data_IF_234888243285
#
_entry.id   IF_234888243285
#
_cell.length_a   1.000
_cell.length_b   1.000
_cell.length_c   1.000
_cell.angle_alpha   90.00
_cell.angle_beta   90.00
_cell.angle_gamma   90.00
#
_symmetry.space_group_name_H-M   'P 1'
#
loop_
_entity.id
_entity.type
_entity.pdbx_description
1 polymer ?
#
# COMPACT_ATOMS: atom_id res chain seq x y z
N UNK A 1 -19.98 -7.17 -9.70
CA UNK A 1 -18.95 -7.05 -8.29
C UNK A 1 -17.50 -8.22 -8.72
N UNK A 2 -16.75 -7.70 -8.55
CA UNK A 2 -14.83 -8.26 -8.72
C UNK A 2 -15.09 -9.49 -7.13
N UNK A 3 -14.23 -10.61 -7.90
CA UNK A 3 -14.11 -11.23 -6.89
C UNK A 3 -13.56 -10.51 -5.60
N UNK A 4 -12.65 -9.81 -5.44
CA UNK A 4 -12.37 -9.05 -4.26
C UNK A 4 -12.81 -8.19 -3.59
N UNK A 5 -14.02 -7.55 -3.89
CA UNK A 5 -15.10 -6.65 -3.48
C UNK A 5 -16.08 -7.83 -2.80
N UNK A 6 -16.36 -8.91 -2.88
CA UNK A 6 -17.69 -9.90 -2.33
C UNK A 6 -16.40 -10.49 -0.75
N UNK A 7 -15.20 -10.39 -1.16
CA UNK A 7 -14.43 -11.21 0.10
C UNK A 7 -14.26 -9.94 1.07
N UNK A 8 -13.69 -8.80 0.63
CA UNK A 8 -13.83 -7.64 1.56
C UNK A 8 -15.72 -7.33 2.25
N UNK A 9 -16.59 -7.70 1.42
CA UNK A 9 -17.46 -7.87 1.95
C UNK A 9 -17.86 -8.74 3.71
N UNK A 10 -17.17 -9.64 3.29
CA UNK A 10 -17.12 -11.02 4.47
C UNK A 10 -16.37 -10.35 5.14
N UNK A 11 -15.18 -9.70 5.30
CA UNK A 11 -14.53 -9.02 6.24
C UNK A 11 -15.68 -8.07 7.41
N UNK A 12 -16.21 -7.18 6.37
CA UNK A 12 -17.23 -6.04 6.82
C UNK A 12 -18.49 -6.49 7.62
N UNK A 13 -18.76 -7.54 6.77
CA UNK A 13 -19.98 -8.30 7.39
C UNK A 13 -20.07 -9.32 8.15
N UNK A 14 -19.19 -10.34 8.22
CA UNK A 14 -18.62 -11.51 8.67
C UNK A 14 -18.60 -11.91 10.33
N UNK A 15 -18.79 -13.01 10.69
CA UNK A 15 -18.65 -13.05 12.47
C UNK A 15 -17.13 -12.49 12.54
N UNK A 16 -17.33 -12.40 14.23
CA UNK A 16 -16.02 -12.06 14.63
C UNK A 16 -14.41 -12.73 14.72
N UNK A 17 -15.49 -14.10 14.53
CA UNK A 17 -14.38 -15.09 14.41
C UNK A 17 -13.33 -15.24 12.96
N UNK A 18 -13.76 -14.65 12.23
CA UNK A 18 -13.53 -14.24 10.87
C UNK A 18 -12.45 -13.36 10.95
N UNK A 19 -12.60 -11.93 11.78
CA UNK A 19 -11.60 -11.37 11.76
C UNK A 19 -10.60 -11.35 13.11
N UNK A 20 -10.98 -12.01 13.66
CA UNK A 20 -9.85 -12.71 14.82
C UNK A 20 -9.03 -13.44 14.16
N UNK A 21 -8.59 -14.06 13.17
CA UNK A 21 -8.05 -14.94 12.35
C UNK A 21 -6.66 -13.76 11.98
N UNK A 22 -6.91 -12.29 12.01
CA UNK A 22 -6.04 -11.68 11.35
C UNK A 22 -5.80 -10.92 12.03
N UNK A 23 -6.34 -10.77 13.16
CA UNK A 23 -5.83 -9.44 14.58
C UNK A 23 -4.66 -9.59 15.20
N UNK A 24 -3.91 -10.47 14.86
CA UNK A 24 -2.66 -10.52 15.15
C UNK A 24 -1.50 -10.25 13.97
N UNK A 25 -1.34 -9.48 13.26
CA UNK A 25 -0.83 -8.98 11.82
C UNK A 25 -1.07 -7.32 11.92
N UNK A 26 -0.89 -6.95 13.20
CA UNK A 26 -0.74 -5.50 13.31
C UNK A 26 0.68 -4.92 12.52
N UNK A 27 1.58 -5.24 12.14
CA UNK A 27 2.64 -5.09 11.16
C UNK A 27 2.23 -4.38 10.00
N UNK A 28 0.97 -5.11 9.14
CA UNK A 28 0.15 -4.45 8.15
C UNK A 28 -0.20 -3.18 8.26
N UNK A 29 -0.54 -2.74 9.23
CA UNK A 29 -1.19 -0.73 9.33
C UNK A 29 0.49 -0.20 8.76
N UNK A 30 2.16 -0.69 9.52
CA UNK A 30 3.15 0.03 9.07
C UNK A 30 3.40 0.08 7.47
N UNK A 31 2.90 -1.07 7.22
CA UNK A 31 2.75 -1.42 5.20
C UNK A 31 2.17 -0.44 4.84
N UNK A 32 0.82 -0.55 5.18
CA UNK A 32 -0.03 0.58 4.17
C UNK A 32 0.46 2.12 4.45
N UNK A 33 0.58 2.55 5.76
CA UNK A 33 1.07 4.08 5.67
C UNK A 33 1.40 4.19 7.24
N UNK A 34 2.47 5.24 7.17
CA UNK A 34 3.12 5.17 8.58
C UNK A 34 1.90 5.50 9.64
N UNK A 35 1.44 5.03 10.92
CA UNK A 35 0.98 4.41 11.91
C UNK A 35 1.01 5.96 13.08
N UNK A 36 0.80 7.44 12.92
CA UNK A 36 0.94 8.02 13.60
C UNK A 36 0.37 7.72 15.27
N UNK A 37 1.43 6.96 15.89
CA UNK A 37 1.01 6.77 17.66
C UNK A 37 1.50 7.78 18.29
N UNK A 38 1.04 7.68 19.51
CA UNK A 38 1.05 8.36 21.02
C UNK A 38 2.36 7.90 21.35
N UNK A 39 3.04 9.09 22.33
CA UNK A 39 4.97 9.04 22.22
C UNK A 39 5.00 7.46 23.16
N UNK A 40 4.06 7.04 23.84
CA UNK A 40 4.17 5.60 24.59
C UNK A 40 4.55 4.86 23.74
N UNK A 41 4.54 4.60 21.76
CA UNK A 41 4.32 3.75 21.17
C UNK A 41 3.20 3.01 21.32
N UNK A 42 2.06 2.93 22.09
CA UNK A 42 1.36 1.58 22.12
C UNK A 42 0.05 2.30 21.69
N UNK A 43 -0.48 3.19 21.94
CA UNK A 43 -1.84 4.27 22.11
C UNK A 43 -1.63 5.09 20.95
N UNK A 44 -3.00 5.35 19.97
CA UNK A 44 -3.11 6.67 19.25
C UNK A 44 -4.39 6.97 19.42
N UNK A 45 -5.25 8.22 19.22
CA UNK A 45 -6.06 8.67 20.00
C UNK A 45 -7.57 8.61 18.58
N UNK A 46 -8.33 9.10 18.53
CA UNK A 46 -9.34 8.92 18.05
C UNK A 46 -9.40 9.71 16.58
N UNK A 47 -8.39 11.07 17.02
CA UNK A 47 -8.35 11.81 15.62
C UNK A 47 -7.44 11.30 14.41
N UNK A 48 -6.15 10.98 15.21
CA UNK A 48 -5.10 10.40 14.91
C UNK A 48 -5.67 9.13 13.95
N UNK A 49 -6.51 8.26 14.46
CA UNK A 49 -6.95 6.95 13.62
C UNK A 49 -7.59 7.46 12.30
N UNK A 50 -8.76 8.33 12.79
CA UNK A 50 -9.12 9.19 11.83
C UNK A 50 -8.81 9.64 10.82
N UNK A 51 -7.57 10.21 10.92
CA UNK A 51 -6.60 11.02 10.10
C UNK A 51 -5.69 9.86 9.39
N UNK A 52 -5.83 8.47 10.00
CA UNK A 52 -4.88 7.73 9.09
C UNK A 52 -5.89 6.70 8.19
N UNK A 53 -6.85 7.02 8.70
CA UNK A 53 -7.94 6.12 7.55
C UNK A 53 -8.34 7.32 6.73
N UNK A 54 -7.97 8.44 6.60
CA UNK A 54 -8.80 9.63 5.53
C UNK A 54 -10.41 9.25 6.03
N UNK A 55 -10.88 9.68 7.35
CA UNK A 55 -12.57 9.76 7.05
C UNK A 55 -12.98 10.67 8.27
N UNK A 56 -14.14 10.84 8.94
CA UNK A 56 -14.61 12.18 9.72
C UNK A 56 -14.21 11.19 11.01
N UNK A 57 -13.87 12.12 12.23
CA UNK A 57 -13.68 11.38 13.43
C UNK A 57 -15.03 10.80 14.06
N UNK A 58 -15.81 11.24 13.40
CA UNK A 58 -17.23 10.70 13.79
C UNK A 58 -17.90 9.49 13.59
N UNK A 59 -17.12 9.01 11.99
CA UNK A 59 -17.50 7.91 11.79
C UNK A 59 -16.52 6.98 12.46
N UNK A 60 -15.22 7.14 13.10
CA UNK A 60 -14.75 6.25 13.81
C UNK A 60 -15.36 5.85 14.72
N UNK A 61 -16.33 7.15 15.53
CA UNK A 61 -16.74 7.34 16.62
C UNK A 61 -18.39 6.32 16.52
N UNK A 62 -18.81 6.54 15.71
CA UNK A 62 -19.98 5.81 15.72
C UNK A 62 -19.70 4.16 15.25
N UNK A 63 -18.70 4.05 14.72
CA UNK A 63 -18.17 2.65 14.25
C UNK A 63 -17.92 2.13 15.76
N UNK A 64 -17.35 2.62 16.79
CA UNK A 64 -16.45 2.21 17.64
C UNK A 64 -17.93 2.08 18.79
N UNK A 65 -19.31 2.65 18.30
CA UNK A 65 -20.21 2.56 19.11
C UNK A 65 -20.55 1.05 18.98
N UNK A 66 -20.84 1.19 17.89
CA UNK A 66 -21.82 -0.17 16.94
C UNK A 66 -20.96 -1.94 17.12
N UNK A 67 -19.58 -1.44 17.36
CA UNK A 67 -18.71 -2.34 17.29
C UNK A 67 -18.13 -2.60 18.56
N UNK A 68 -18.77 -2.34 20.21
CA UNK A 68 -17.78 -1.94 21.29
C UNK A 68 -17.85 -2.98 22.11
N UNK A 69 -18.41 -3.92 22.12
CA UNK A 69 -17.61 -5.53 22.03
C UNK A 69 -16.56 -5.98 21.99
N UNK A 70 -16.54 -6.38 20.47
CA UNK A 70 -15.17 -6.49 19.95
C UNK A 70 -13.84 -5.49 19.77
N UNK A 71 -13.81 -3.94 19.44
CA UNK A 71 -12.99 -3.47 20.26
C UNK A 71 -12.50 -3.15 21.41
N UNK A 72 -13.76 -3.05 22.61
CA UNK A 72 -13.12 -3.41 23.41
C UNK A 72 -12.07 -4.38 24.23
N UNK A 73 -12.70 -5.56 23.63
CA UNK A 73 -11.70 -7.05 23.51
C UNK A 73 -10.09 -6.72 23.47
N UNK A 74 -9.93 -5.92 22.31
CA UNK A 74 -8.94 -5.15 21.80
C UNK A 74 -7.98 -4.46 22.20
N UNK A 75 -8.85 -4.16 23.29
CA UNK A 75 -8.56 -2.65 24.58
C UNK A 75 -8.42 -1.82 23.81
N UNK A 76 -9.31 -1.37 23.28
CA UNK A 76 -10.00 -0.04 23.11
C UNK A 76 -10.50 0.47 24.32
N UNK A 77 -10.04 1.45 25.03
CA UNK A 77 -10.62 1.96 26.24
C UNK A 77 -10.52 3.56 26.02
N UNK A 78 -11.92 3.93 26.91
CA UNK A 78 -12.57 5.78 27.16
C UNK A 78 -11.66 5.77 28.40
N UNK A 79 -10.75 6.64 28.39
CA UNK A 79 -10.12 7.29 29.97
C UNK A 79 -11.01 8.63 30.44
N UNK A 80 -11.91 8.26 31.86
CA UNK A 80 -12.15 9.69 32.09
C UNK A 80 -11.73 9.60 33.44
N UNK A 81 -11.54 11.18 34.49
CA UNK A 81 -10.71 11.77 35.19
C UNK A 81 -9.63 11.52 35.63
N UNK A 82 -9.75 10.09 36.95
CA UNK A 82 -8.12 9.90 37.28
C UNK A 82 -7.38 9.17 36.07
N UNK A 83 -8.03 8.31 35.47
CA UNK A 83 -7.28 7.53 34.54
C UNK A 83 -7.02 8.19 33.29
N UNK A 84 -7.20 9.76 33.07
CA UNK A 84 -6.56 10.41 32.33
C UNK A 84 -5.79 11.25 32.95
N UNK A 85 -6.40 11.58 33.88
CA UNK A 85 -5.13 12.43 34.45
C UNK A 85 -3.38 11.87 35.21
N UNK A 86 -3.19 9.99 35.46
CA UNK A 86 -2.27 9.39 34.91
C UNK A 86 -1.95 9.47 33.81
N UNK A 87 -3.22 9.10 32.68
CA UNK A 87 -2.01 9.23 31.48
C UNK A 87 -1.37 10.43 30.80
N UNK A 88 -2.04 11.34 30.90
CA UNK A 88 -1.09 12.59 30.96
C UNK A 88 -0.07 12.64 31.86
N UNK A 89 -0.21 12.09 32.96
CA UNK A 89 1.44 12.37 33.15
C UNK A 89 2.35 11.22 32.82
N UNK A 90 1.88 10.40 32.42
CA UNK A 90 2.96 9.45 31.20
C UNK A 90 3.50 10.21 30.08
N UNK A 91 2.13 10.56 29.65
CA UNK A 91 2.80 10.98 27.98
C UNK A 91 3.76 12.47 28.31
N UNK A 92 3.34 13.37 29.45
CA UNK A 92 3.99 14.13 29.73
C UNK A 92 5.46 14.20 29.65
N UNK A 93 5.67 13.51 30.81
CA UNK A 93 7.20 12.91 30.71
C UNK A 93 8.34 12.91 28.97
N UNK A 94 7.22 12.42 28.56
CA UNK A 94 7.25 12.01 26.98
C UNK A 94 7.32 13.43 25.89
N UNK A 95 7.61 14.62 26.51
CA UNK A 95 7.43 16.51 26.08
C UNK A 95 6.35 16.64 25.18
N UNK A 96 4.62 15.86 25.30
CA UNK A 96 3.77 16.32 24.54
C UNK A 96 2.72 16.49 25.08
N UNK A 97 2.37 17.75 25.41
CA UNK A 97 0.99 18.14 26.17
C UNK A 97 -0.30 18.02 25.18
N UNK A 98 -1.02 16.83 25.75
CA UNK A 98 -2.68 16.64 25.22
C UNK A 98 -3.32 17.83 26.02
N UNK A 99 -4.26 17.85 24.71
CA UNK A 99 -5.32 19.48 25.13
C UNK A 99 -6.30 18.61 26.64
N UNK A 100 -6.34 19.95 27.31
CA UNK A 100 -7.59 19.58 28.80
C UNK A 100 -8.82 19.29 28.34
N UNK A 101 -9.32 17.92 27.93
CA UNK A 101 -10.37 17.07 27.52
C UNK A 101 -11.14 16.28 28.71
N UNK A 102 -12.09 16.26 28.87
CA UNK A 102 -12.83 15.61 29.89
C UNK A 102 -12.67 13.75 30.19
N UNK A 103 -12.57 13.50 28.59
CA UNK A 103 -12.63 11.92 28.16
C UNK A 103 -11.38 11.98 26.74
N UNK A 104 -10.99 10.93 27.09
CA UNK A 104 -9.99 10.36 25.91
C UNK A 104 -9.89 9.02 25.71
N UNK A 105 -10.53 8.58 24.57
CA UNK A 105 -10.33 7.27 23.79
C UNK A 105 -9.03 7.02 23.34
N UNK A 106 -8.15 6.37 24.46
CA UNK A 106 -7.38 5.71 23.32
C UNK A 106 -7.23 4.01 23.00
N UNK A 107 -6.30 3.67 21.69
CA UNK A 107 -6.66 2.81 20.84
C UNK A 107 -5.71 2.38 20.57
N UNK A 108 -5.19 1.05 21.27
CA UNK A 108 -3.81 -0.23 20.63
C UNK A 108 -3.86 -0.12 19.17
N UNK A 109 -3.00 -0.66 18.87
CA UNK A 109 -2.66 -1.11 17.59
C UNK A 109 -3.73 -1.85 17.21
N UNK A 110 -3.77 -2.79 17.76
CA UNK A 110 -5.10 -4.28 17.10
C UNK A 110 -6.17 -3.72 17.05
N UNK A 111 -6.57 -2.35 18.33
CA UNK A 111 -8.06 -2.24 17.76
C UNK A 111 -7.96 -1.13 16.66
N UNK A 112 -6.90 -0.70 16.52
CA UNK A 112 -6.48 -0.05 15.22
C UNK A 112 -7.21 -0.77 14.13
N UNK A 113 -6.60 -1.37 13.99
CA UNK A 113 -6.82 -2.87 12.77
C UNK A 113 -7.50 -3.35 12.12
N UNK A 114 -8.82 -3.75 13.64
CA UNK A 114 -9.99 -4.03 13.84
C UNK A 114 -10.79 -2.82 12.92
N UNK A 115 -10.74 -1.54 13.39
CA UNK A 115 -11.42 -0.41 12.70
C UNK A 115 -11.10 -0.67 11.46
N UNK A 116 -9.86 -0.70 10.83
CA UNK A 116 -9.53 -0.69 9.21
C UNK A 116 -10.51 -2.01 8.57
N UNK A 117 -10.72 -3.04 9.23
CA UNK A 117 -11.64 -3.74 8.33
C UNK A 117 -12.81 -4.12 8.66
N UNK A 118 -13.46 -3.45 9.53
CA UNK A 118 -14.82 -2.87 9.55
C UNK A 118 -15.30 -1.82 8.65
N UNK A 119 -14.09 -0.84 8.70
CA UNK A 119 -14.63 0.21 7.74
C UNK A 119 -14.95 0.18 6.42
N UNK A 120 -16.45 0.81 5.75
CA UNK A 120 -16.71 0.75 4.29
C UNK A 120 -15.82 2.01 3.29
N UNK A 121 -15.84 3.11 4.02
CA UNK A 121 -15.91 4.38 2.82
C UNK A 121 -14.56 4.67 3.33
N UNK A 122 -13.41 3.96 3.34
CA UNK A 122 -12.45 4.94 3.14
C UNK A 122 -11.25 3.80 2.25
N UNK A 123 -10.18 4.61 0.99
CA UNK A 123 -9.40 4.13 0.68
C UNK A 123 -8.15 3.14 1.41
N UNK A 124 -8.08 3.34 2.61
CA UNK A 124 -6.31 3.04 3.33
C UNK A 124 -7.28 2.15 3.90
N UNK A 125 -8.32 1.88 4.27
CA UNK A 125 -9.25 0.73 5.29
C UNK A 125 -9.31 -0.24 3.76
N UNK A 126 -9.47 -0.23 2.73
CA UNK A 126 -9.69 -0.86 1.61
C UNK A 126 -7.89 -1.99 1.03
N UNK A 127 -7.19 -0.79 1.25
CA UNK A 127 -5.62 -1.64 0.68
C UNK A 127 -5.84 -2.17 2.27
N UNK A 128 -6.00 -2.04 3.36
CA UNK A 128 -5.37 -3.20 4.46
C UNK A 128 -5.92 -4.05 4.22
N UNK A 129 -7.45 -4.41 3.95
CA UNK A 129 -8.11 -5.45 3.73
C UNK A 129 -7.84 -6.58 2.19
N UNK A 130 -7.23 -5.48 1.46
CA UNK A 130 -6.53 -5.82 0.40
C UNK A 130 -5.21 -7.17 1.00
N UNK A 131 -4.27 -6.17 1.45
CA UNK A 131 -2.89 -6.94 2.11
C UNK A 131 -3.19 -7.97 2.73
N UNK A 132 -4.12 -8.22 3.92
CA UNK A 132 -4.83 -9.02 5.01
C UNK A 132 -4.83 -10.01 4.20
N UNK A 133 -5.96 -9.87 2.82
CA UNK A 133 -6.80 -11.15 2.03
C UNK A 133 -5.71 -11.56 1.47
N UNK A 134 -4.31 -10.85 0.60
CA UNK A 134 -4.00 -11.16 -0.07
C UNK A 134 -2.46 -12.05 0.63
N UNK A 135 -2.00 -11.72 1.63
CA UNK A 135 -1.18 -12.76 2.58
C UNK A 135 -2.26 -13.86 2.76
N UNK A 136 -3.15 -13.93 3.07
CA UNK A 136 -3.76 -15.23 3.58
C UNK A 136 -4.10 -16.20 1.92
N UNK A 137 -3.65 -15.52 0.74
CA UNK A 137 -3.70 -16.27 -0.42
C UNK A 137 -2.19 -16.75 -0.39
N UNK A 138 -1.43 -16.18 -0.12
CA UNK A 138 0.09 -16.36 -0.36
C UNK A 138 0.53 -17.44 0.71
N UNK A 139 0.03 -17.36 2.20
CA UNK A 139 0.23 -18.14 3.03
C UNK A 139 -0.53 -19.37 3.38
N UNK A 140 -1.44 -19.71 2.47
CA UNK A 140 -2.24 -20.69 1.70
C UNK A 140 -2.06 -21.54 1.21
N UNK A 141 -1.68 -21.35 0.00
CA UNK A 141 -0.55 -21.38 -1.00
C UNK A 141 0.71 -22.17 -0.75
N UNK A 142 1.66 -21.52 0.52
CA UNK A 142 2.71 -22.46 1.31
C UNK A 142 1.52 -23.11 2.16
N UNK A 143 0.65 -22.89 2.87
CA UNK A 143 0.40 -24.42 3.45
C UNK A 143 -0.30 -25.06 3.07
N UNK A 144 -0.90 -24.87 1.91
CA UNK A 144 -1.18 -25.89 0.73
C UNK A 144 -0.05 -27.12 0.30
N UNK A 145 1.31 -26.33 -0.22
CA UNK A 145 2.32 -26.50 -0.63
C UNK A 145 3.12 -27.61 0.67
N UNK A 146 2.78 -27.28 2.09
CA UNK A 146 3.32 -27.95 2.88
C UNK A 146 2.28 -28.94 3.58
N UNK A 147 1.20 -28.43 3.67
CA UNK A 147 -0.02 -30.12 3.68
C UNK A 147 0.03 -31.08 3.00
N UNK A 148 0.75 -30.88 1.73
CA UNK A 148 0.93 -32.01 0.53
C UNK A 148 2.08 -32.56 0.94
N UNK A 149 3.13 -32.22 1.88
CA UNK A 149 4.46 -32.25 2.25
C UNK A 149 4.08 -33.39 4.18
N UNK A 150 2.71 -32.58 4.73
CA UNK A 150 2.19 -33.07 5.97
C UNK A 150 1.55 -34.41 5.82
N UNK A 151 0.86 -34.77 4.69
CA UNK A 151 0.20 -36.11 4.36
C UNK A 151 0.60 -36.99 3.34
N UNK A 152 1.96 -36.80 3.86
CA UNK A 152 2.68 -38.37 3.28
C UNK A 152 1.71 -39.93 4.02
N UNK A 153 1.09 -40.19 3.44
CA UNK A 153 0.38 -41.26 3.92
C UNK A 153 1.67 -42.30 3.34
N UNK A 154 1.05 -43.87 4.02
CA UNK A 154 2.53 -44.83 3.25
C UNK A 154 1.65 -45.62 2.57
N UNK A 155 2.83 -45.09 1.21
CA UNK A 155 2.54 -45.69 0.06
C UNK A 155 3.13 -46.90 -0.10
N UNK A 156 2.92 -47.77 -1.16
CA UNK A 156 3.97 -49.10 -1.60
C UNK A 156 5.43 -48.60 -2.44
N UNK A 157 5.11 -47.56 -2.56
CA UNK A 157 6.62 -46.99 -3.36
C UNK A 157 7.47 -46.53 -2.12
N UNK A 158 7.22 -46.19 -1.06
CA UNK A 158 7.74 -46.12 0.45
C UNK A 158 8.28 -47.78 1.21
N UNK A 159 7.15 -48.96 0.75
CA UNK A 159 7.99 -49.69 1.12
C UNK A 159 9.33 -49.89 -0.01
N UNK A 160 9.32 -50.13 -0.89
CA UNK A 160 10.21 -50.58 -1.84
C UNK A 160 11.27 -49.41 -1.56
N UNK A 161 11.13 -48.09 -1.66
CA UNK A 161 12.21 -47.39 -0.90
C UNK A 161 12.31 -47.65 0.25
N UNK A 162 11.83 -47.83 1.21
CA UNK A 162 12.66 -48.71 2.53
C UNK A 162 13.46 -49.96 2.81
N UNK A 163 12.67 -50.74 1.52
CA UNK A 163 13.52 -52.13 1.28
C UNK A 163 14.98 -52.07 0.22
N UNK A 164 14.60 -51.28 -0.28
CA UNK A 164 16.31 -50.84 -1.11
C UNK A 164 17.32 -50.25 -0.44
N UNK A 165 16.97 -49.08 0.48
CA UNK A 165 17.75 -48.15 1.12
C UNK A 165 18.09 -49.49 2.48
N UNK A 166 17.41 -50.48 3.24
CA UNK A 166 18.16 -51.51 3.97
C UNK A 166 19.25 -52.49 3.55
N UNK A 167 18.53 -52.69 1.85
CA UNK A 167 19.75 -53.66 1.35
C UNK A 167 20.99 -53.16 0.98
N UNK A 168 21.02 -51.30 0.39
CA UNK A 168 21.97 -50.96 0.20
C UNK A 168 22.67 -50.48 1.42
N UNK A 169 22.13 -50.34 2.62
CA UNK A 169 23.04 -50.30 3.95
C UNK A 169 23.38 -51.27 4.63
N UNK A 170 22.67 -52.76 4.69
CA UNK A 170 23.32 -54.03 4.47
C UNK A 170 24.92 -54.31 4.00
N UNK A 171 24.73 -54.11 2.63
CA UNK A 171 26.13 -53.97 2.04
C UNK A 171 26.91 -53.27 2.17
N UNK A 172 26.81 -52.28 2.95
CA UNK A 172 27.81 -51.16 3.13
C UNK A 172 28.34 -50.87 4.67
N UNK A 173 27.91 -51.89 5.44
CA UNK A 173 28.47 -52.21 6.83
C UNK A 173 28.12 -51.13 7.73
N UNK A 174 26.47 -50.14 7.39
CA UNK A 174 26.15 -49.21 8.54
C UNK A 174 25.10 -49.86 8.74
N UNK A 175 24.40 -49.63 9.94
CA UNK A 175 23.49 -49.60 11.00
C UNK A 175 21.83 -49.74 10.44
N UNK A 176 21.21 -50.80 10.46
CA UNK A 176 19.52 -50.75 10.29
C UNK A 176 19.49 -49.08 10.75
N UNK A 177 19.74 -48.88 12.07
CA UNK A 177 18.94 -47.54 12.25
C UNK A 177 19.43 -46.09 11.44
N UNK A 178 20.98 -45.71 10.93
CA UNK A 178 21.25 -45.06 10.16
C UNK A 178 20.38 -45.55 8.80
N UNK A 179 19.95 -46.33 8.16
CA UNK A 179 18.71 -46.40 6.87
C UNK A 179 17.53 -45.71 7.22
N UNK A 180 17.45 -46.35 8.25
CA UNK A 180 15.72 -45.55 9.10
C UNK A 180 15.68 -44.12 9.22
N UNK A 181 16.88 -43.59 9.37
CA UNK A 181 17.15 -42.31 9.68
C UNK A 181 17.25 -41.66 8.16
N UNK A 182 17.58 -42.19 7.38
CA UNK A 182 17.81 -41.58 5.83
C UNK A 182 16.57 -41.52 5.40
N UNK A 183 15.69 -42.45 5.52
CA UNK A 183 14.01 -42.46 4.91
C UNK A 183 13.72 -41.65 5.72
N UNK A 184 13.68 -40.75 6.95
CA UNK A 184 13.47 -40.18 7.98
C UNK A 184 13.17 -38.54 7.24
N UNK A 185 14.54 -39.07 7.03
CA UNK A 185 15.35 -37.55 6.02
C UNK A 185 14.55 -37.39 4.47
N UNK A 186 14.50 -38.58 4.11
CA UNK A 186 13.84 -38.52 2.68
C UNK A 186 12.63 -38.15 2.34
N UNK A 187 11.60 -38.92 3.29
CA UNK A 187 10.09 -39.16 3.19
C UNK A 187 9.24 -37.96 4.15
N UNK A 188 9.96 -37.51 5.28
CA UNK A 188 9.50 -36.71 6.30
C UNK A 188 8.30 -37.61 7.59
N UNK A 189 8.73 -38.74 7.16
CA UNK A 189 7.65 -40.00 7.79
C UNK A 189 8.49 -39.96 9.58
N UNK A 190 7.59 -40.33 10.47
CA UNK A 190 8.03 -40.49 11.63
C UNK A 190 8.90 -41.68 12.10
N UNK A 191 9.92 -41.56 12.71
CA UNK A 191 10.83 -43.11 12.79
C UNK A 191 9.75 -44.10 13.52
N UNK A 192 8.78 -43.51 14.48
CA UNK A 192 7.79 -45.09 14.81
C UNK A 192 7.61 -45.64 14.25
N UNK A 193 7.00 -44.81 12.91
CA UNK A 193 6.11 -45.42 11.75
C UNK A 193 6.99 -46.15 11.25
N UNK A 194 8.08 -45.88 10.66
CA UNK A 194 9.04 -46.94 10.24
C UNK A 194 9.23 -48.10 10.77
N UNK A 195 9.60 -47.74 11.90
CA UNK A 195 10.03 -48.91 12.69
C UNK A 195 9.07 -50.04 12.83
N UNK A 196 7.67 -49.49 13.05
CA UNK A 196 6.86 -50.39 13.25
C UNK A 196 6.33 -50.85 11.84
N UNK A 197 6.24 -50.85 10.45
CA UNK A 197 6.19 -51.18 9.62
C UNK A 197 7.11 -52.19 9.08
N UNK A 198 8.47 -51.59 9.09
CA UNK A 198 9.64 -52.83 8.95
C UNK A 198 9.46 -54.21 9.64
N UNK A 199 9.05 -54.17 11.28
CA UNK A 199 8.98 -55.49 11.80
C UNK A 199 7.70 -56.05 11.48
N UNK A 200 6.54 -55.56 11.32
CA UNK A 200 4.97 -55.73 10.76
C UNK A 200 5.48 -56.82 9.28
N UNK A 201 5.54 -56.36 7.90
CA UNK A 201 5.75 -56.67 7.25
C UNK A 201 6.53 -56.59 6.02
N UNK A 202 7.63 -55.95 6.29
CA UNK A 202 9.03 -55.90 5.18
C UNK A 202 10.11 -56.67 5.73
N UNK A 203 10.52 -56.68 7.29
CA UNK A 203 11.59 -57.69 7.46
C UNK A 203 11.80 -59.34 6.98
N UNK A 204 10.15 -59.75 6.72
CA UNK A 204 10.46 -60.93 5.73
C UNK A 204 10.30 -61.16 4.15
N UNK A 205 10.36 -60.35 3.93
CA UNK A 205 10.44 -59.60 2.30
C UNK A 205 11.87 -59.35 2.08
N UNK A 206 12.82 -59.34 3.06
CA UNK A 206 14.19 -59.33 3.04
C UNK A 206 14.51 -60.41 2.58
N UNK A 207 15.77 -60.50 1.47
CA UNK A 207 16.84 -61.49 0.46
C UNK A 207 17.13 -62.42 1.96
N UNK A 208 17.10 -63.35 1.87
CA UNK A 208 17.75 -64.29 3.02
C UNK A 208 19.62 -63.78 3.75
N UNK A 209 19.96 -63.49 2.62
CA UNK A 209 21.44 -62.73 2.29
C UNK A 209 21.71 -61.48 2.93
N UNK A 210 20.78 -60.52 3.18
CA UNK A 210 20.20 -59.28 3.85
C UNK A 210 20.06 -59.01 5.27
N UNK A 211 19.54 -60.77 5.59
CA UNK A 211 18.89 -60.90 6.99
C UNK A 211 19.98 -61.17 7.38
N UNK A 212 21.04 -62.26 6.68
CA UNK A 212 22.20 -62.64 7.62
C UNK A 212 23.06 -61.82 7.64
N UNK A 213 23.28 -60.56 6.76
CA UNK A 213 24.18 -59.38 7.27
C UNK A 213 23.91 -58.79 8.15
N UNK A 214 22.58 -58.54 8.51
CA UNK A 214 22.01 -57.34 9.61
C UNK A 214 21.87 -58.65 10.78
N UNK A 215 21.88 -59.85 11.02
CA UNK A 215 21.82 -60.44 12.26
C UNK A 215 24.00 -60.36 12.75
N UNK A 216 24.00 -60.72 11.55
CA UNK A 216 25.82 -60.85 12.33
C UNK A 216 26.49 -59.32 12.35
N UNK A 217 25.83 -57.92 11.71
CA UNK A 217 26.33 -56.67 12.15
C UNK A 217 25.72 -56.44 13.82
N UNK A 218 25.47 -57.56 14.24
CA UNK A 218 24.52 -57.36 15.42
C UNK A 218 25.41 -57.89 16.34
N UNK A 219 26.58 -58.48 16.18
CA UNK A 219 27.67 -58.99 17.11
C UNK A 219 29.53 -59.04 15.77
N UNK A 220 29.56 -57.79 16.05
CA UNK A 220 31.47 -57.92 15.92
C UNK A 220 31.86 -58.73 17.17
N UNK A 221 32.18 -59.79 17.21
CA UNK A 221 33.11 -60.36 18.41
C UNK A 221 33.35 -61.31 17.92
N UNK A 222 34.52 -61.30 17.33
CA UNK A 222 35.85 -62.15 16.47
C UNK A 222 35.42 -63.32 16.59
N UNK A 223 35.60 -63.95 15.40
CA UNK A 223 36.41 -64.72 14.96
C UNK A 223 37.61 -64.74 13.98
N UNK A 224 38.32 -64.92 13.88
CA UNK A 224 39.85 -64.47 13.17
C UNK A 224 39.48 -65.93 12.11
N UNK A 225 40.76 -65.03 10.98
CA UNK A 225 40.96 -65.76 9.89
C UNK A 225 40.38 -67.03 8.67
N UNK A 226 40.50 -66.41 7.76
CA UNK A 226 41.30 -67.47 6.93
C UNK A 226 40.92 -66.54 5.33
N UNK A 227 42.66 -66.98 4.43
CA UNK A 227 42.65 -66.51 3.37
C UNK A 227 42.55 -65.03 2.38
N UNK A 228 43.77 -64.95 1.62
CA UNK A 228 44.46 -63.99 0.84
C UNK A 228 44.41 -64.85 -0.42
N UNK A 229 43.53 -63.87 -1.40
CA UNK A 229 43.81 -64.05 -2.66
C UNK A 229 42.33 -63.09 -3.78
N UNK A 230 41.32 -63.46 -3.30
CA UNK A 230 40.06 -63.45 -3.92
C UNK A 230 40.36 -61.56 -3.61
N UNK A 231 40.62 -61.33 -2.37
CA UNK A 231 40.61 -59.57 -1.88
C UNK A 231 41.41 -58.91 -3.44
N UNK A 232 42.06 -59.48 -4.20
CA UNK A 232 42.95 -58.58 -4.78
C UNK A 232 42.40 -58.39 -6.09
N UNK A 233 41.18 -59.52 -6.47
CA UNK A 233 40.09 -59.22 -7.60
C UNK A 233 38.90 -58.78 -7.20
N UNK A 234 38.60 -59.07 -6.30
CA UNK A 234 37.33 -57.98 -5.64
C UNK A 234 37.65 -56.60 -5.39
N UNK A 235 38.69 -56.65 -4.96
CA UNK A 235 39.14 -55.19 -4.64
C UNK A 235 39.48 -54.52 -6.42
N UNK A 236 40.21 -54.38 -7.38
CA UNK A 236 39.68 -54.50 -8.46
C UNK A 236 38.22 -54.37 -9.10
N UNK A 237 37.28 -54.59 -8.90
CA UNK A 237 36.19 -54.45 -9.90
C UNK A 237 35.43 -53.79 -8.72
N UNK A 238 35.50 -53.96 -7.13
CA UNK A 238 35.04 -52.67 -6.56
C UNK A 238 35.50 -51.70 -7.10
N UNK A 239 36.74 -51.08 -7.08
CA UNK A 239 37.42 -49.81 -7.64
C UNK A 239 37.01 -49.50 -8.54
N UNK A 240 36.55 -50.18 -10.05
CA UNK A 240 36.34 -49.91 -11.36
C UNK A 240 34.79 -50.02 -10.72
N UNK A 241 33.90 -50.32 -9.73
CA UNK A 241 32.47 -50.24 -9.83
C UNK A 241 32.63 -48.57 -9.02
N UNK A 242 33.19 -48.07 -8.16
CA UNK A 242 33.67 -47.05 -7.72
C UNK A 242 33.77 -45.86 -8.47
N UNK A 243 34.70 -46.48 -9.40
CA UNK A 243 35.05 -45.07 -10.26
C UNK A 243 34.15 -44.85 -11.22
N UNK A 244 33.80 -46.14 -11.48
CA UNK A 244 32.44 -45.70 -12.50
C UNK A 244 31.11 -45.01 -11.66
N UNK A 245 31.01 -45.13 -10.67
CA UNK A 245 29.77 -44.50 -9.94
C UNK A 245 30.29 -43.41 -9.44
N UNK A 246 31.62 -42.73 -9.24
CA UNK A 246 32.11 -41.39 -9.11
C UNK A 246 31.96 -40.63 -10.25
N UNK A 247 32.28 -41.13 -11.73
CA UNK A 247 32.51 -40.61 -12.94
C UNK A 247 30.83 -40.29 -13.35
N UNK A 248 30.07 -41.59 -13.15
CA UNK A 248 28.29 -41.26 -13.00
C UNK A 248 27.64 -39.84 -12.26
N UNK A 249 28.15 -40.20 -10.92
CA UNK A 249 27.74 -38.89 -10.19
C UNK A 249 28.22 -37.53 -10.00
N UNK A 250 29.64 -37.21 -10.74
CA UNK A 250 30.43 -36.12 -11.26
C UNK A 250 30.00 -36.00 -12.26
N UNK A 251 29.28 -36.52 -13.33
CA UNK A 251 28.76 -36.21 -14.42
C UNK A 251 27.59 -35.40 -14.46
N UNK A 252 26.22 -36.12 -13.10
CA UNK A 252 25.08 -35.83 -12.64
C UNK A 252 25.36 -34.16 -12.35
N UNK A 253 26.48 -33.96 -11.39
CA UNK A 253 26.76 -32.81 -10.58
C UNK A 253 26.89 -31.86 -11.36
N UNK A 254 27.91 -32.52 -12.70
CA UNK A 254 28.26 -31.11 -14.31
C UNK A 254 27.09 -30.53 -14.69
N UNK A 255 26.43 -31.58 -14.66
CA UNK A 255 24.92 -31.45 -15.87
C UNK A 255 23.98 -30.62 -14.78
N UNK A 256 23.69 -30.87 -13.47
CA UNK A 256 23.11 -30.18 -12.97
C UNK A 256 23.95 -28.37 -12.47
N UNK A 257 25.44 -28.33 -12.48
CA UNK A 257 25.25 -26.85 -12.50
C UNK A 257 25.54 -26.28 -13.47
N UNK A 258 25.96 -27.22 -15.06
CA UNK A 258 25.64 -26.30 -16.14
C UNK A 258 24.34 -26.07 -16.16
N UNK A 259 23.12 -26.30 -15.75
CA UNK A 259 21.76 -26.12 -16.17
C UNK A 259 21.91 -25.05 -14.88
N UNK A 260 22.01 -24.54 -13.84
CA UNK A 260 22.38 -23.68 -12.86
C UNK A 260 22.89 -22.46 -13.48
N UNK A 261 23.97 -22.69 -14.04
CA UNK A 261 24.83 -21.48 -14.32
C UNK A 261 24.03 -20.69 -16.01
N UNK A 262 23.44 -21.85 -16.78
CA UNK A 262 22.27 -21.44 -17.62
C UNK A 262 21.54 -20.31 -17.47
N UNK A 263 20.95 -20.85 -16.23
CA UNK A 263 20.05 -20.38 -15.63
C UNK A 263 20.30 -18.75 -15.03
N UNK A 264 21.23 -18.85 -14.58
CA UNK A 264 21.89 -17.65 -14.07
C UNK A 264 22.22 -16.51 -14.95
N UNK A 265 22.95 -17.08 -15.81
CA UNK A 265 22.94 -15.94 -17.01
C UNK A 265 21.85 -15.53 -18.12
N UNK A 266 20.72 -16.43 -18.17
CA UNK A 266 19.52 -15.90 -18.47
C UNK A 266 18.88 -14.80 -17.67
N UNK A 267 18.94 -15.43 -16.33
CA UNK A 267 18.07 -14.35 -15.36
C UNK A 267 19.12 -13.20 -15.28
N UNK A 268 20.72 -13.15 -15.39
CA UNK A 268 21.22 -11.62 -15.35
C UNK A 268 21.02 -11.34 -17.17
N UNK A 269 21.01 -11.69 -17.97
CA UNK A 269 20.58 -11.13 -19.12
C UNK A 269 19.09 -10.61 -19.25
N UNK A 270 18.05 -10.84 -18.40
CA UNK A 270 16.77 -10.57 -18.52
C UNK A 270 16.97 -9.28 -17.85
N UNK A 271 17.55 -9.45 -16.34
CA UNK A 271 17.63 -8.11 -15.47
C UNK A 271 18.26 -6.92 -16.06
N UNK A 272 19.67 -7.27 -16.98
CA UNK A 272 19.94 -5.78 -17.78
C UNK A 272 18.81 -5.54 -19.15
N UNK A 273 17.86 -6.31 -19.46
CA UNK A 273 17.14 -5.73 -20.46
C UNK A 273 16.00 -4.99 -19.64
N UNK A 274 16.04 -5.38 -18.63
CA UNK A 274 14.43 -4.63 -17.53
C UNK A 274 15.39 -3.17 -17.05
N UNK A 275 16.75 -3.46 -16.82
CA UNK A 275 17.63 -2.21 -16.66
C UNK A 275 16.90 -0.85 -17.79
N UNK A 276 17.64 -1.57 -18.99
CA UNK A 276 17.60 -0.43 -19.91
C UNK A 276 16.11 -0.09 -20.28
N UNK A 277 14.99 -1.04 -20.10
CA UNK A 277 13.61 -0.41 -20.08
C UNK A 277 13.40 0.19 -19.36
N UNK A 278 14.00 0.85 -18.09
CA UNK A 278 13.77 1.14 -17.23
C UNK A 278 14.83 2.90 -17.19
N UNK A 279 15.88 2.65 -17.92
CA UNK A 279 16.49 3.84 -17.89
C UNK A 279 15.93 4.58 -19.24
N UNK A 280 15.21 4.09 -20.50
CA UNK A 280 14.49 4.73 -21.30
C UNK A 280 13.37 5.44 -20.82
N UNK A 281 12.72 4.60 -19.89
CA UNK A 281 11.51 5.24 -19.53
C UNK A 281 11.99 6.86 -18.58
N UNK A 282 12.80 6.46 -17.92
CA UNK A 282 13.56 7.78 -17.17
C UNK A 282 13.70 8.67 -17.90
N UNK A 283 14.22 8.51 -18.97
CA UNK A 283 14.83 9.77 -19.93
C UNK A 283 13.65 9.94 -21.32
N UNK A 284 12.34 9.53 -21.18
CA UNK A 284 11.13 9.57 -21.52
C UNK A 284 10.58 10.53 -20.60
N UNK A 285 10.84 10.42 -19.50
CA UNK A 285 9.72 11.77 -18.13
C UNK A 285 10.82 12.40 -18.15
N UNK A 286 12.28 12.69 -17.96
CA UNK A 286 12.91 13.41 -18.02
C UNK A 286 12.79 14.69 -19.30
N UNK A 287 12.26 14.21 -20.63
CA UNK A 287 11.82 14.71 -21.82
C UNK A 287 10.61 15.63 -21.58
N UNK A 288 10.08 14.85 -21.07
CA UNK A 288 8.17 15.21 -21.04
C UNK A 288 8.33 16.00 -19.69
N UNK A 289 9.13 16.48 -18.51
CA UNK A 289 9.04 17.86 -17.74
C UNK A 289 9.81 18.44 -18.13
N UNK A 290 11.01 18.22 -18.92
CA UNK A 290 11.28 19.79 -19.69
C UNK A 290 10.14 20.32 -20.47
N UNK A 291 9.57 19.39 -21.21
CA UNK A 291 8.38 20.04 -22.28
C UNK A 291 7.44 20.60 -21.13
N UNK A 292 7.05 20.31 -19.82
CA UNK A 292 5.93 21.08 -19.28
C UNK A 292 6.49 21.99 -18.62
N UNK A 293 7.60 21.97 -18.50
CA UNK A 293 8.26 23.47 -17.79
C UNK A 293 8.45 24.94 -19.07
N UNK A 294 8.50 24.09 -19.99
CA UNK A 294 8.60 25.21 -21.12
C UNK A 294 7.32 25.38 -21.84
N UNK A 295 6.18 24.64 -21.58
CA UNK A 295 4.90 25.06 -21.37
C UNK A 295 4.34 26.02 -20.08
N UNK A 296 4.36 25.87 -19.00
CA UNK A 296 4.41 26.78 -17.97
C UNK A 296 4.77 27.82 -18.21
N UNK A 297 6.11 28.17 -18.74
CA UNK A 297 6.48 29.53 -19.12
C UNK A 297 6.22 30.26 -20.33
N UNK A 298 5.65 29.77 -21.20
CA UNK A 298 5.23 30.35 -22.10
C UNK A 298 3.09 30.73 -21.63
N UNK A 299 2.91 29.95 -20.76
CA UNK A 299 1.77 30.03 -20.31
C UNK A 299 1.77 31.76 -19.28
N UNK A 300 3.05 31.35 -18.53
CA UNK A 300 3.35 32.70 -17.69
C UNK A 300 3.78 33.84 -18.43
N UNK A 301 4.14 33.75 -19.79
CA UNK A 301 3.92 35.27 -20.72
C UNK A 301 2.98 35.63 -21.32
N UNK A 302 2.03 34.63 -21.51
CA UNK A 302 0.90 35.32 -22.47
C UNK A 302 0.02 35.79 -20.71
N UNK A 303 0.09 34.91 -19.41
CA UNK A 303 -0.75 35.61 -18.43
C UNK A 303 -0.14 36.87 -18.12
N UNK A 304 0.96 37.43 -18.38
CA UNK A 304 1.77 38.58 -18.39
C UNK A 304 1.15 39.72 -18.71
N UNK A 305 0.99 39.71 -20.45
CA UNK A 305 0.62 39.88 -21.83
C UNK A 305 -0.68 40.28 -21.80
N UNK A 306 -1.84 39.51 -21.11
CA UNK A 306 -2.95 39.47 -21.19
C UNK A 306 -3.14 40.44 -19.97
N UNK A 307 -2.49 40.40 -18.70
CA UNK A 307 -2.24 41.28 -17.81
C UNK A 307 -2.28 42.84 -17.98
N UNK A 308 -1.27 43.32 -18.69
CA UNK A 308 -0.57 44.40 -19.62
C UNK A 308 -2.33 44.42 -21.06
N UNK A 309 -2.85 43.80 -21.77
CA UNK A 309 -3.86 44.18 -21.93
C UNK A 309 -5.27 45.00 -21.56
N UNK A 310 -5.42 44.23 -20.03
CA UNK A 310 -6.50 44.90 -19.18
C UNK A 310 -6.01 46.17 -18.68
N UNK A 311 -4.70 46.38 -18.13
CA UNK A 311 -4.86 47.69 -18.33
C UNK A 311 -4.82 48.79 -18.98
N UNK A 312 -4.38 48.98 -20.67
CA UNK A 312 -4.43 49.51 -21.54
C UNK A 312 -6.39 49.39 -21.77
N UNK A 313 -6.78 48.06 -21.53
CA UNK A 313 -8.42 48.42 -21.99
C UNK A 313 -9.21 49.17 -20.42
N UNK A 314 -8.63 49.13 -19.23
CA UNK A 314 -9.24 49.89 -18.15
C UNK A 314 -8.60 51.57 -18.27
N UNK A 315 -7.70 51.59 -19.36
CA UNK A 315 -6.86 53.25 -19.80
C UNK A 315 -7.79 53.86 -20.45
N UNK A 316 -8.25 52.94 -21.70
CA UNK A 316 -9.38 53.24 -22.75
C UNK A 316 -10.62 53.67 -22.62
N UNK A 317 -11.29 52.81 -21.00
CA UNK A 317 -11.97 53.16 -20.70
C UNK A 317 -12.63 54.17 -20.04
N UNK A 318 -11.12 54.64 -19.14
CA UNK A 318 -11.41 55.57 -18.68
C UNK A 318 -11.46 56.64 -19.42
N UNK A 319 -10.72 56.96 -20.63
CA UNK A 319 -10.83 57.93 -21.52
C UNK A 319 -11.69 58.07 -22.59
N UNK A 320 -12.61 57.16 -22.99
CA UNK A 320 -14.09 57.04 -23.38
C UNK A 320 -15.09 57.78 -22.35
N UNK A 321 -14.90 57.12 -21.09
CA UNK A 321 -16.20 57.90 -20.06
C UNK A 321 -15.70 59.39 -19.84
N UNK A 322 -14.61 59.95 -19.50
CA UNK A 322 -14.19 61.46 -19.72
C UNK A 322 -14.67 62.14 -21.40
N UNK A 323 -14.74 61.60 -22.63
CA UNK A 323 -15.06 62.23 -23.71
C UNK A 323 -16.45 61.69 -23.50
N UNK A 324 -16.85 61.25 -23.06
CA UNK A 324 -18.55 61.15 -22.81
C UNK A 324 -19.14 62.30 -22.06
N UNK A 325 -18.24 62.51 -20.84
CA UNK A 325 -18.52 63.93 -20.25
C UNK A 325 -18.75 64.86 -21.00
N UNK A 326 -17.99 65.27 -21.52
CA UNK A 326 -17.67 65.81 -22.56
C UNK A 326 -18.60 66.58 -23.67
N UNK A 327 -18.84 65.44 -24.25
CA UNK A 327 -20.08 65.40 -25.22
C UNK A 327 -21.46 65.65 -24.57
N UNK A 328 -21.91 64.66 -23.23
CA UNK A 328 -22.75 65.46 -23.06
C UNK A 328 -22.66 66.97 -22.00
N UNK A 329 -21.56 67.62 -22.00
CA UNK A 329 -21.53 68.78 -21.52
C UNK A 329 -21.49 69.48 -22.38
N UNK A 330 -21.18 69.41 -23.51
CA UNK A 330 -21.07 70.26 -24.95
C UNK A 330 -22.76 69.82 -25.94
N UNK A 331 -23.42 69.01 -25.61
CA UNK A 331 -24.53 68.65 -26.20
C UNK A 331 -26.04 69.97 -25.46
N UNK A 332 -25.25 70.00 -24.14
CA UNK A 332 -25.92 70.44 -22.76
C UNK A 332 -25.92 72.13 -23.54
N UNK A 333 -24.65 72.48 -23.45
CA UNK A 333 -24.59 73.70 -24.02
C UNK A 333 -24.99 74.33 -25.54
N UNK A 334 -25.46 73.19 -26.54
CA UNK A 334 -25.38 73.53 -28.05
C UNK A 334 -26.81 73.87 -27.64
N UNK A 335 -27.81 72.80 -26.84
CA UNK A 335 -29.47 73.22 -25.81
C UNK A 335 -29.21 74.38 -25.97
N UNK A 336 -29.05 75.02 -25.07
CA UNK A 336 -28.80 76.29 -24.22
C UNK A 336 -28.38 77.41 -25.87
N UNK A 337 -27.62 77.38 -26.27
CA UNK A 337 -27.34 78.24 -27.41
C UNK A 337 -28.80 78.08 -28.17
N UNK A 338 -29.27 77.05 -28.49
CA UNK A 338 -30.06 76.72 -29.35
C UNK A 338 -31.48 77.52 -28.83
N UNK A 339 -31.70 77.68 -27.44
CA UNK A 339 -32.59 78.08 -27.31
C UNK A 339 -32.65 79.92 -26.86
N UNK A 340 -31.29 80.46 -26.88
CA UNK A 340 -31.27 81.97 -26.89
C UNK A 340 -30.98 82.27 -28.11
N UNK A 341 -30.88 81.19 -29.63
CA UNK A 341 -30.85 82.09 -31.10
C UNK A 341 -32.52 81.93 -30.85
N UNK A 342 -33.52 80.69 -30.47
CA UNK A 342 -34.78 80.53 -30.94
C UNK A 342 -35.61 82.24 -30.03
N UNK A 343 -35.02 82.93 -29.13
CA UNK A 343 -34.88 84.34 -28.67
C UNK A 343 -34.86 85.49 -29.27
N UNK A 344 -33.67 85.39 -30.29
CA UNK A 344 -32.99 86.30 -30.83
C UNK A 344 -33.62 86.47 -32.46
N UNK A 345 -33.94 84.94 -32.93
CA UNK A 345 -34.62 85.25 -33.87
C UNK A 345 -36.00 85.87 -34.14
N UNK A 346 -36.94 85.78 -32.88
CA UNK A 346 -37.89 87.07 -32.67
C UNK A 346 -37.46 88.13 -32.63
N UNK A 347 -36.41 88.78 -32.20
CA UNK A 347 -35.79 90.08 -32.47
C UNK A 347 -35.53 90.71 -33.56
N UNK A 348 -35.22 89.99 -34.55
CA UNK A 348 -34.94 90.32 -36.07
C UNK A 348 -36.05 90.89 -37.02
N UNK A 349 -37.10 90.77 -36.58
CA UNK A 349 -38.13 91.12 -37.51
C UNK A 349 -38.81 92.24 -37.12
N UNK A 350 -38.78 93.25 -37.71
CA UNK A 350 -39.44 94.89 -37.38
C UNK A 350 -38.72 95.45 -37.35
N UNK A 351 -38.53 96.39 -38.25
CA UNK A 351 -38.13 97.84 -38.60
C UNK A 351 -39.97 98.32 -38.48
N UNK A 352 -39.76 99.44 -37.47
CA UNK A 352 -40.83 100.56 -37.18
C UNK A 352 -41.85 100.57 -36.09
N UNK A 353 -41.03 101.41 -35.56
CA UNK A 353 -41.63 102.08 -34.05
C UNK A 353 -42.92 101.47 -33.10
N UNK A 354 -42.18 101.68 -31.77
CA UNK A 354 -43.01 102.06 -31.04
C UNK A 354 -43.92 100.70 -29.69
N UNK A 355 -43.28 100.25 -28.82
CA UNK A 355 -43.66 100.56 -27.11
C UNK A 355 -43.11 99.64 -26.42
N UNK A 356 -41.73 100.44 -25.20
CA UNK A 356 -41.31 99.30 -24.16
C UNK A 356 -41.54 99.41 -23.09
N UNK A 357 -42.93 98.19 -23.40
CA UNK A 357 -43.59 97.69 -21.92
C UNK A 357 -41.73 96.74 -21.52
N UNK A 358 -41.68 97.30 -20.20
CA UNK A 358 -40.62 96.60 -19.21
C UNK A 358 -41.35 95.79 -18.63
N UNK A 359 -40.68 94.72 -18.71
CA UNK A 359 -41.38 93.10 -18.13
C UNK A 359 -40.79 93.62 -16.54
N UNK A 360 -41.90 93.78 -15.76
CA UNK A 360 -41.97 93.83 -14.08
C UNK A 360 -41.80 92.45 -13.38
N UNK A 361 -40.68 92.32 -13.60
CA UNK A 361 -40.49 90.74 -13.06
C UNK A 361 -40.08 91.66 -10.94
N UNK A 362 -40.79 91.89 -9.90
CA UNK A 362 -40.87 92.20 -8.86
C UNK A 362 -40.16 90.75 -7.87
N UNK A 363 -39.17 91.25 -7.75
CA UNK A 363 -38.23 90.42 -6.58
C UNK A 363 -38.53 90.97 -5.46
N UNK A 364 -38.74 89.94 -4.29
CA UNK A 364 -38.72 90.92 -3.15
C UNK A 364 -37.50 90.20 -2.00
N UNK A 365 -36.49 90.21 -1.92
CA UNK A 365 -35.38 89.90 -1.02
C UNK A 365 -35.99 89.81 -0.02
N UNK A 366 -35.36 88.88 1.26
CA UNK A 366 -35.18 88.44 2.33
C UNK A 366 -34.98 89.15 3.01
N UNK A 367 -34.56 89.19 4.66
CA UNK A 367 -33.40 90.32 5.71
C UNK A 367 -32.15 89.03 5.74
N UNK A 368 -32.41 87.88 5.02
CA UNK A 368 -31.43 87.06 4.98
C UNK A 368 -30.28 87.11 3.31
N UNK A 369 -30.56 87.76 2.62
CA UNK A 369 -30.10 88.25 1.02
C UNK A 369 -30.62 87.25 -0.12
N UNK A 370 -31.74 86.54 -0.01
CA UNK A 370 -32.25 85.41 -0.74
C UNK A 370 -33.21 86.08 -1.72
N UNK A 371 -33.40 86.16 -2.76
CA UNK A 371 -33.56 86.45 -4.09
C UNK A 371 -34.97 85.64 -4.68
N UNK A 372 -36.19 85.93 -4.19
CA UNK A 372 -36.92 84.37 -4.37
C UNK A 372 -37.56 85.49 -6.08
N UNK A 373 -37.98 84.71 -6.79
CA UNK A 373 -39.11 84.77 -7.72
C UNK A 373 -40.64 85.06 -7.05
N UNK A 374 -41.42 85.93 -7.10
CA UNK A 374 -42.66 85.86 -6.97
C UNK A 374 -43.05 84.68 -7.84
#
# INVERSE_FOLDING_TARGET
MSQASARHLELIEGSKDQRDKYIGRVDILNRVKELSLLPDGEHSTLEKVAEYYNVDVEVIRKLSQRHREELSTDGLQVLSKEGLSQFKKVISGHGVQIKARAYLTVIPRRAILRIGMLLTDSPVAEQVRTYLLNIEDQATKEQKNSAVIKSADWDAATDELLLNTVTAFAHTEKTLGQAFNKVVELTGLTKNKIHARWYQNLKDKCDSRTLELITNNRGFLLKKDEVNENKKIYNSNLLELKNWFENSMTHQIKEIAENLSHKEAEWVSRNQELTLILDAQRVEIEFLKRHIIQSEQTIEALQKSDKMKDELIAEKEKRLNKLLKETKDMKKRIEAASLLFDTKATVREINGESEFKRPTKTFKMDKNGNLNKL
#
